data_IF_072118732125
#
_entry.id   IF_072118732125
#
_cell.length_a   1.000
_cell.length_b   1.000
_cell.length_c   1.000
_cell.angle_alpha   90.00
_cell.angle_beta   90.00
_cell.angle_gamma   90.00
#
_symmetry.space_group_name_H-M   'P 1'
#
loop_
_entity.id
_entity.type
_entity.pdbx_description
1 polymer ?
#
# COMPACT_ATOMS: atom_id res chain seq x y z
N UNK A 1 28.76 -23.25 14.10
CA UNK A 1 28.37 -22.29 15.60
C UNK A 1 27.26 -22.61 16.22
N UNK A 2 27.66 -22.45 17.58
CA UNK A 2 26.28 -23.26 18.60
C UNK A 2 26.23 -22.34 19.60
N UNK A 3 25.34 -21.99 20.30
CA UNK A 3 24.60 -20.73 20.81
C UNK A 3 24.11 -19.62 20.59
N UNK A 4 23.38 -18.89 20.99
CA UNK A 4 22.88 -17.52 20.97
C UNK A 4 23.24 -16.67 19.91
N UNK A 5 22.91 -16.37 18.32
CA UNK A 5 23.16 -15.58 17.18
C UNK A 5 22.59 -14.84 16.75
N UNK A 6 22.81 -14.18 16.10
CA UNK A 6 21.77 -12.80 15.13
C UNK A 6 22.81 -13.52 13.94
N UNK A 7 21.66 -13.52 12.98
CA UNK A 7 21.81 -14.11 11.17
C UNK A 7 21.00 -13.04 10.67
N UNK A 8 20.96 -12.77 9.67
CA UNK A 8 20.42 -11.80 8.61
C UNK A 8 20.71 -12.29 6.75
N UNK A 9 19.32 -12.47 7.01
CA UNK A 9 18.91 -13.55 5.53
C UNK A 9 19.14 -12.80 4.39
N UNK A 10 19.00 -13.00 3.18
CA UNK A 10 19.11 -12.58 2.04
C UNK A 10 18.39 -11.16 1.91
N UNK A 11 16.99 -12.00 2.60
CA UNK A 11 15.48 -10.97 2.54
C UNK A 11 15.65 -9.76 3.37
N UNK A 12 16.91 -9.73 3.87
CA UNK A 12 16.77 -8.37 5.14
C UNK A 12 16.05 -8.87 6.27
N UNK A 13 15.57 -10.08 6.68
CA UNK A 13 14.96 -10.62 7.40
C UNK A 13 16.39 -11.47 8.30
N UNK A 14 16.24 -10.55 9.52
CA UNK A 14 16.88 -10.89 10.75
C UNK A 14 16.25 -11.88 12.11
N UNK A 15 17.12 -12.72 11.91
CA UNK A 15 16.73 -14.08 13.20
C UNK A 15 17.37 -13.68 14.62
N UNK A 16 17.12 -13.83 15.18
CA UNK A 16 18.01 -13.40 16.96
C UNK A 16 18.04 -14.47 17.69
N UNK A 17 18.23 -15.60 18.03
CA UNK A 17 18.36 -16.92 18.84
C UNK A 17 18.97 -17.81 18.97
N UNK A 18 19.03 -18.83 19.31
CA UNK A 18 19.57 -19.88 19.43
C UNK A 18 20.05 -20.69 17.96
N UNK A 19 20.97 -21.21 18.04
CA UNK A 19 21.85 -22.03 16.67
C UNK A 19 22.47 -23.29 16.78
N UNK A 20 22.38 -24.06 15.92
CA UNK A 20 23.34 -25.02 16.00
C UNK A 20 23.61 -25.59 14.81
N UNK A 21 24.50 -25.86 14.52
CA UNK A 21 25.32 -27.03 13.45
C UNK A 21 24.86 -25.68 12.30
N UNK A 22 25.00 -24.94 12.34
CA UNK A 22 24.49 -23.56 11.31
C UNK A 22 22.67 -23.43 10.83
N UNK A 23 22.12 -24.10 11.31
CA UNK A 23 20.84 -24.07 11.81
C UNK A 23 20.22 -23.86 12.57
N UNK A 24 19.24 -22.75 12.55
CA UNK A 24 18.08 -22.39 13.85
C UNK A 24 17.73 -23.50 14.73
N UNK A 25 17.96 -23.37 16.27
CA UNK A 25 17.35 -24.52 17.34
C UNK A 25 17.30 -23.75 18.45
N UNK A 26 16.43 -24.36 18.92
CA UNK A 26 16.22 -23.48 20.41
C UNK A 26 15.16 -22.38 20.53
N UNK A 27 14.75 -21.75 21.46
CA UNK A 27 14.15 -20.31 20.86
C UNK A 27 14.74 -19.20 20.02
N UNK A 28 13.94 -18.65 19.43
CA UNK A 28 14.42 -17.35 18.59
C UNK A 28 13.49 -16.85 18.00
N UNK A 29 13.58 -15.48 17.65
CA UNK A 29 12.79 -14.84 17.06
C UNK A 29 12.94 -13.76 15.70
N UNK A 30 12.12 -14.44 14.70
CA UNK A 30 12.58 -13.61 13.00
C UNK A 30 12.04 -12.12 12.98
N UNK A 31 12.26 -11.06 12.95
CA UNK A 31 11.81 -10.05 12.71
C UNK A 31 12.51 -9.41 10.77
N UNK A 32 10.93 -8.96 10.83
CA UNK A 32 11.01 -8.89 8.91
C UNK A 32 10.93 -7.84 8.97
N UNK A 33 11.57 -7.30 7.31
CA UNK A 33 11.64 -5.71 7.20
C UNK A 33 10.34 -4.60 7.65
N UNK A 34 9.19 -5.70 7.47
CA UNK A 34 7.83 -4.81 7.11
C UNK A 34 7.53 -4.31 8.52
N UNK A 35 8.60 -4.61 9.36
CA UNK A 35 8.13 -4.38 11.02
C UNK A 35 7.35 -5.67 12.32
N UNK A 36 7.23 -6.24 11.29
CA UNK A 36 6.35 -7.60 11.82
C UNK A 36 7.65 -8.91 12.78
N UNK A 37 7.03 -9.87 13.51
CA UNK A 37 8.24 -10.38 13.73
C UNK A 37 7.10 -11.98 13.93
N UNK A 38 8.36 -12.94 14.57
CA UNK A 38 7.70 -14.49 14.56
C UNK A 38 8.86 -15.12 15.60
N UNK A 39 7.92 -15.03 16.80
CA UNK A 39 8.61 -15.98 18.12
C UNK A 39 8.42 -17.21 18.15
N UNK A 40 9.72 -18.22 17.64
CA UNK A 40 9.57 -19.16 17.43
C UNK A 40 10.66 -20.31 17.82
N UNK A 41 10.34 -21.91 18.26
CA UNK A 41 10.96 -22.27 18.62
C UNK A 41 11.29 -23.66 17.44
N UNK A 42 12.43 -23.65 17.03
CA UNK A 42 13.11 -24.04 15.88
C UNK A 42 13.81 -25.50 16.60
N UNK A 43 13.78 -26.76 15.52
CA UNK A 43 14.68 -27.85 15.64
C UNK A 43 15.20 -28.34 14.59
N UNK A 44 16.53 -28.12 14.16
CA UNK A 44 17.32 -28.56 12.93
C UNK A 44 16.99 -27.51 11.95
N UNK A 45 16.46 -26.44 11.98
CA UNK A 45 16.25 -25.56 11.03
C UNK A 45 14.67 -25.25 10.38
N UNK A 46 13.79 -26.04 11.39
CA UNK A 46 12.44 -26.20 11.12
C UNK A 46 11.83 -25.48 12.25
N UNK A 47 10.07 -24.94 12.25
CA UNK A 47 9.44 -24.36 13.06
C UNK A 47 8.96 -25.67 13.87
N UNK A 48 8.73 -25.64 15.13
CA UNK A 48 7.69 -26.35 15.78
C UNK A 48 6.57 -25.65 16.48
N UNK A 49 7.04 -25.04 16.66
CA UNK A 49 5.44 -23.94 17.13
C UNK A 49 6.45 -22.46 17.32
N UNK A 50 5.23 -21.56 16.64
CA UNK A 50 5.64 -20.54 16.87
C UNK A 50 4.26 -19.23 16.52
N UNK A 51 4.22 -18.00 17.17
CA UNK A 51 3.36 -16.63 17.19
C UNK A 51 3.81 -15.45 16.33
N UNK A 52 2.98 -15.78 15.61
CA UNK A 52 3.08 -13.92 14.41
C UNK A 52 2.33 -13.21 15.14
N UNK A 53 3.19 -11.99 15.20
CA UNK A 53 2.78 -10.51 15.28
C UNK A 53 3.06 -9.89 14.10
N UNK A 54 1.99 -9.11 13.46
CA UNK A 54 1.94 -8.19 12.75
C UNK A 54 2.95 -7.05 12.84
N UNK A 55 3.09 -6.43 12.23
CA UNK A 55 4.09 -4.29 12.40
C UNK A 55 2.87 -3.64 12.85
N UNK A 56 1.85 -3.38 13.21
CA UNK A 56 0.62 -3.36 14.06
C UNK A 56 0.51 -3.85 15.65
N UNK A 57 1.16 -4.70 15.56
CA UNK A 57 1.02 -5.66 17.08
C UNK A 57 0.17 -6.20 17.02
N UNK A 58 -0.67 -6.41 16.03
CA UNK A 58 -1.93 -7.57 15.99
C UNK A 58 -1.40 -9.42 16.08
N UNK A 59 -1.42 -10.30 17.05
CA UNK A 59 -0.90 -11.33 17.20
C UNK A 59 -1.89 -11.81 16.32
N UNK A 60 -1.68 -12.52 15.15
CA UNK A 60 -2.03 -14.02 14.46
C UNK A 60 -3.00 -15.45 15.87
N UNK A 61 -3.79 -15.80 15.48
CA UNK A 61 -4.00 -16.98 15.93
C UNK A 61 -5.11 -17.78 14.92
N UNK A 62 -4.52 -18.82 15.34
CA UNK A 62 -4.65 -20.29 14.46
C UNK A 62 -6.73 -20.57 14.63
N UNK A 63 -6.98 -20.39 15.70
CA UNK A 63 -8.53 -20.62 16.39
C UNK A 63 -9.13 -19.15 16.82
N UNK A 64 -10.31 -19.21 16.03
CA UNK A 64 -11.11 -17.99 16.45
C UNK A 64 -10.54 -16.55 15.83
N UNK A 65 -10.17 -16.28 14.80
CA UNK A 65 -9.46 -15.13 14.32
C UNK A 65 -10.10 -14.01 14.33
N UNK A 66 -10.76 -13.10 15.03
CA UNK A 66 -11.65 -12.07 15.18
C UNK A 66 -11.05 -10.75 14.43
N UNK A 67 -9.90 -10.94 13.44
CA UNK A 67 -10.11 -9.62 12.67
C UNK A 67 -10.31 -9.76 11.54
N UNK A 68 -11.26 -8.74 11.43
CA UNK A 68 -11.83 -8.21 9.98
C UNK A 68 -13.03 -9.72 9.82
N UNK A 69 -13.82 -9.88 10.81
CA UNK A 69 -14.56 -11.18 10.47
C UNK A 69 -15.62 -10.43 9.93
N UNK A 70 -16.94 -11.26 9.75
CA UNK A 70 -18.04 -10.64 9.38
C UNK A 70 -18.92 -9.41 9.95
N UNK A 71 -18.76 -9.63 11.39
CA UNK A 71 -19.53 -8.83 12.43
C UNK A 71 -18.37 -7.61 12.65
N UNK A 72 -17.08 -7.74 12.43
CA UNK A 72 -16.33 -6.24 12.99
C UNK A 72 -15.22 -6.33 11.72
N UNK A 73 -15.40 -5.55 10.95
CA UNK A 73 -14.37 -5.13 9.69
C UNK A 73 -13.80 -3.76 9.81
N UNK A 74 -13.54 -3.97 11.11
CA UNK A 74 -12.23 -2.48 11.73
C UNK A 74 -10.74 -3.14 11.79
N UNK A 75 -10.22 -2.39 11.43
CA UNK A 75 -8.78 -2.32 11.11
C UNK A 75 -8.08 -2.85 12.85
N UNK A 76 -6.95 -3.51 13.42
CA UNK A 76 -6.98 -3.33 14.50
C UNK A 76 -6.38 -2.10 15.13
N UNK A 77 -5.46 -1.42 14.50
CA UNK A 77 -5.50 0.40 14.62
C UNK A 77 -6.64 0.54 14.96
N UNK A 78 -7.80 0.57 14.76
CA UNK A 78 -9.02 1.30 14.71
C UNK A 78 -9.57 0.51 15.97
N UNK A 79 -9.40 -0.75 16.44
CA UNK A 79 -9.92 -1.29 17.48
C UNK A 79 -9.49 -0.89 18.67
N UNK A 80 -8.02 -0.69 18.82
CA UNK A 80 -7.19 0.06 19.60
C UNK A 80 -7.03 1.53 20.07
N UNK A 81 -7.45 2.14 18.75
CA UNK A 81 -7.37 3.31 19.34
C UNK A 81 -8.79 4.44 18.48
N UNK A 82 -9.93 3.65 18.52
CA UNK A 82 -10.69 3.98 17.90
C UNK A 82 -10.87 4.57 16.13
N UNK A 83 -12.00 4.81 15.93
CA UNK A 83 -12.54 5.09 14.35
C UNK A 83 -11.71 6.75 14.76
N UNK A 84 -10.65 7.07 13.80
CA UNK A 84 -10.31 8.36 13.62
C UNK A 84 -10.98 9.45 13.15
N UNK A 85 -11.50 10.19 13.58
CA UNK A 85 -12.53 11.35 12.70
C UNK A 85 -11.73 11.51 11.33
N UNK A 86 -13.20 11.83 10.13
CA UNK A 86 -12.69 11.83 8.83
C UNK A 86 -12.49 13.34 8.72
N UNK A 87 -10.87 14.04 9.98
CA UNK A 87 -10.78 15.03 9.31
C UNK A 87 -11.82 15.85 9.63
N UNK A 88 -11.62 17.33 9.04
CA UNK A 88 -12.52 18.32 8.84
C UNK A 88 -13.39 17.70 7.86
N UNK A 89 -14.75 17.32 8.17
CA UNK A 89 -15.55 17.34 7.18
C UNK A 89 -15.67 18.76 6.12
N UNK A 90 -15.33 18.37 4.43
CA UNK A 90 -15.81 19.54 3.98
C UNK A 90 -16.81 19.88 3.84
N UNK A 91 -17.87 20.46 4.67
CA UNK A 91 -19.57 20.72 4.67
C UNK A 91 -19.35 21.57 4.08
N UNK A 92 -19.69 21.33 2.73
CA UNK A 92 -19.57 22.58 1.72
C UNK A 92 -20.83 23.59 1.84
N UNK A 93 -21.31 23.86 3.25
CA UNK A 93 -22.81 24.91 3.48
C UNK A 93 -22.08 25.74 3.94
N UNK A 94 -21.15 25.76 4.91
CA UNK A 94 -20.73 27.35 5.93
C UNK A 94 -19.42 27.55 5.30
N UNK A 95 -18.73 27.29 4.59
CA UNK A 95 -17.55 28.32 3.97
C UNK A 95 -18.55 28.44 2.39
N UNK A 96 -18.10 29.95 2.66
CA UNK A 96 -18.64 30.75 1.09
C UNK A 96 -17.64 29.88 0.05
N UNK A 97 -18.41 29.46 -1.05
CA UNK A 97 -17.40 29.20 -2.17
C UNK A 97 -16.00 29.91 -2.59
N UNK A 98 -15.12 29.09 -2.78
CA UNK A 98 -13.42 29.44 -2.94
C UNK A 98 -13.56 30.56 -4.45
N UNK A 99 -13.12 31.64 -4.23
CA UNK A 99 -12.62 32.49 -5.68
C UNK A 99 -12.14 31.94 -6.34
N UNK A 100 -12.26 31.23 -7.23
CA UNK A 100 -11.45 30.44 -8.64
C UNK A 100 -10.77 31.38 -9.40
N UNK A 101 -9.42 31.63 -9.40
CA UNK A 101 -9.15 32.44 -10.79
C UNK A 101 -9.32 32.29 -11.63
N UNK A 102 -9.64 33.38 -12.87
CA UNK A 102 -10.02 33.50 -14.29
C UNK A 102 -9.28 32.51 -14.79
N UNK A 103 -9.39 31.29 -15.75
CA UNK A 103 -8.85 30.12 -16.31
C UNK A 103 -8.23 29.12 -15.68
N UNK A 104 -8.87 28.97 -14.43
CA UNK A 104 -8.26 28.01 -13.35
C UNK A 104 -9.31 27.38 -12.75
N UNK A 105 -9.03 25.74 -12.47
CA UNK A 105 -9.78 24.98 -12.48
C UNK A 105 -9.34 24.38 -10.82
N UNK A 106 -10.05 24.17 -10.18
CA UNK A 106 -10.21 23.65 -8.23
C UNK A 106 -10.06 22.05 -8.30
N UNK A 107 -9.02 21.61 -7.72
CA UNK A 107 -8.38 20.47 -7.97
C UNK A 107 -8.76 19.61 -6.38
N UNK A 108 -9.32 20.39 -5.80
CA UNK A 108 -9.66 20.07 -4.25
C UNK A 108 -8.17 20.10 -3.23
N UNK A 109 -7.07 20.31 -4.13
CA UNK A 109 -6.12 20.91 -3.42
C UNK A 109 -5.21 21.98 -3.98
N UNK A 110 -5.76 22.66 -4.75
CA UNK A 110 -5.05 23.93 -5.43
C UNK A 110 -6.05 24.14 -6.76
N UNK A 111 -5.34 25.40 -7.17
CA UNK A 111 -6.10 25.92 -8.55
C UNK A 111 -5.22 25.30 -9.82
N UNK A 112 -5.60 24.34 -10.56
CA UNK A 112 -4.88 23.86 -12.02
C UNK A 112 -5.23 25.13 -12.57
N UNK A 113 -3.71 25.50 -13.14
CA UNK A 113 -4.07 26.66 -14.49
C UNK A 113 -3.52 25.58 -15.35
N UNK A 114 -4.18 25.78 -16.64
CA UNK A 114 -4.15 25.01 -18.10
C UNK A 114 -3.34 25.58 -19.05
N UNK A 115 -2.76 26.46 -18.80
CA UNK A 115 -1.95 27.44 -19.76
C UNK A 115 -0.66 27.02 -19.57
N UNK A 116 -0.52 27.12 -17.86
CA UNK A 116 1.43 26.76 -17.63
C UNK A 116 1.05 25.34 -16.76
N UNK A 117 0.20 24.66 -17.10
CA UNK A 117 -0.14 23.28 -16.74
C UNK A 117 0.50 22.97 -15.30
N UNK A 118 0.62 23.70 -14.51
CA UNK A 118 0.70 23.87 -13.01
C UNK A 118 -0.38 24.63 -11.69
N UNK A 119 -0.14 23.43 -11.25
CA UNK A 119 -1.23 23.18 -9.69
C UNK A 119 -0.05 24.23 -8.41
N UNK A 120 -1.36 25.39 -8.46
CA UNK A 120 -0.76 26.12 -6.89
C UNK A 120 -1.58 25.77 -5.92
N UNK A 121 -1.37 25.57 -4.71
CA UNK A 121 -2.04 25.80 -3.57
C UNK A 121 -3.14 27.07 -3.77
N UNK A 122 -4.67 27.53 -2.84
CA UNK A 122 -4.77 28.23 -2.05
C UNK A 122 -4.04 29.35 -2.05
N UNK A 123 -2.72 29.24 -1.46
CA UNK A 123 -2.32 30.62 -1.02
C UNK A 123 -1.36 31.09 -1.89
N UNK A 124 -1.67 30.12 -3.75
CA UNK A 124 -1.19 30.56 -4.69
C UNK A 124 0.47 30.55 -4.67
N UNK A 125 1.12 29.62 -3.84
CA UNK A 125 2.27 28.43 -3.42
C UNK A 125 2.51 27.43 -4.69
N UNK A 126 3.45 27.27 -5.80
CA UNK A 126 3.53 25.63 -6.11
C UNK A 126 3.23 24.88 -5.52
N UNK A 127 2.44 23.91 -5.93
CA UNK A 127 2.43 21.99 -5.05
C UNK A 127 3.26 21.04 -6.41
N UNK A 128 2.95 21.16 -7.88
CA UNK A 128 2.73 20.28 -8.66
C UNK A 128 3.00 20.42 -9.93
N UNK A 129 3.35 20.27 -10.74
CA UNK A 129 2.98 20.39 -12.18
C UNK A 129 2.21 18.92 -12.35
N UNK A 130 0.67 19.20 -13.39
CA UNK A 130 -0.21 18.10 -13.75
C UNK A 130 0.73 18.00 -15.13
N UNK A 131 1.43 16.87 -14.74
CA UNK A 131 1.84 15.57 -15.92
C UNK A 131 1.22 16.24 -17.16
N UNK A 132 2.19 15.62 -17.80
CA UNK A 132 1.67 15.13 -19.34
C UNK A 132 1.30 14.02 -19.13
N UNK A 133 0.50 13.20 -19.38
CA UNK A 133 -0.28 11.76 -19.48
C UNK A 133 0.89 11.28 -20.42
N UNK A 134 2.26 11.00 -20.22
CA UNK A 134 2.81 10.35 -21.26
C UNK A 134 2.54 8.96 -21.29
N UNK A 135 1.22 8.65 -22.12
CA UNK A 135 1.46 7.34 -22.17
C UNK A 135 2.79 6.69 -23.07
N UNK A 136 3.23 5.68 -22.01
CA UNK A 136 4.33 4.87 -22.82
C UNK A 136 3.20 4.24 -23.82
N UNK A 137 4.15 4.23 -24.86
CA UNK A 137 3.80 3.50 -26.45
C UNK A 137 2.82 2.02 -26.10
N UNK A 138 2.79 1.37 -24.92
CA UNK A 138 2.56 -0.01 -24.91
C UNK A 138 0.66 0.09 -23.44
N UNK A 139 0.59 1.30 -24.10
CA UNK A 139 -1.24 1.02 -23.12
C UNK A 139 -2.20 1.79 -23.71
N UNK A 140 -2.71 1.41 -25.21
CA UNK A 140 -3.96 1.92 -25.57
C UNK A 140 -5.13 1.87 -24.53
N UNK A 141 -5.19 2.10 -23.93
CA UNK A 141 -6.86 2.15 -23.19
C UNK A 141 -7.79 3.05 -24.16
N UNK A 142 -8.43 2.24 -25.20
CA UNK A 142 -9.31 2.79 -26.06
C UNK A 142 -10.49 3.41 -25.02
N UNK A 143 -10.45 4.41 -25.12
CA UNK A 143 -12.18 5.16 -24.16
C UNK A 143 -13.00 5.06 -24.89
N UNK A 144 -14.02 3.98 -24.97
CA UNK A 144 -15.17 4.32 -25.49
C UNK A 144 -16.53 4.84 -24.43
N UNK A 145 -17.11 6.23 -24.68
CA UNK A 145 -17.82 7.04 -24.41
C UNK A 145 -19.08 6.41 -25.32
N UNK A 146 -19.98 5.39 -24.75
CA UNK A 146 -21.41 5.54 -25.23
C UNK A 146 -22.56 6.10 -24.37
N UNK A 147 -22.70 7.11 -25.11
CA UNK A 147 -23.98 7.97 -25.14
C UNK A 147 -25.34 6.59 -24.23
N UNK A 148 -25.00 6.87 -22.51
CA UNK A 148 -26.08 6.42 -21.53
C UNK A 148 -25.13 5.90 -20.44
N UNK A 149 -23.71 6.94 -20.31
CA UNK A 149 -23.90 7.27 -18.56
C UNK A 149 -23.84 5.63 -17.82
N UNK A 150 -23.30 4.94 -18.22
CA UNK A 150 -22.95 3.69 -16.99
C UNK A 150 -21.63 2.98 -17.59
N UNK A 151 -21.00 2.63 -16.46
CA UNK A 151 -19.19 1.99 -16.71
C UNK A 151 -19.68 0.54 -16.55
N UNK A 152 -19.07 -0.06 -17.59
CA UNK A 152 -19.09 -1.61 -17.86
C UNK A 152 -17.90 -2.11 -18.28
N UNK A 153 -16.85 -2.41 -17.28
CA UNK A 153 -15.70 -3.07 -16.92
C UNK A 153 -14.58 -2.77 -18.00
N UNK A 154 -13.65 -3.36 -17.87
CA UNK A 154 -12.07 -3.18 -18.65
C UNK A 154 -12.18 -3.96 -19.69
N UNK A 155 -12.30 -4.20 -20.40
CA UNK A 155 -11.13 -5.55 -21.29
C UNK A 155 -9.82 -5.62 -22.17
N UNK A 156 -9.73 -6.87 -21.91
CA UNK A 156 -7.98 -6.99 -22.31
C UNK A 156 -8.05 -7.51 -23.92
N UNK A 157 -7.76 -6.40 -24.90
CA UNK A 157 -7.70 -7.49 -25.61
C UNK A 157 -5.89 -7.59 -26.32
N UNK A 158 -5.01 -8.87 -26.37
CA UNK A 158 -4.02 -8.92 -26.50
C UNK A 158 -3.84 -8.60 -28.23
N UNK A 159 -2.36 -7.96 -28.55
CA UNK A 159 -1.93 -7.33 -29.31
C UNK A 159 -1.67 -8.86 -30.10
N UNK A 160 -1.31 -8.82 -31.40
CA UNK A 160 -0.82 -9.71 -32.29
C UNK A 160 0.73 -9.39 -32.08
N UNK A 161 1.70 -10.48 -31.73
CA UNK A 161 3.09 -9.96 -32.16
C UNK A 161 3.56 -9.85 -33.09
N UNK A 162 4.38 -9.08 -33.35
CA UNK A 162 5.80 -8.84 -34.70
C UNK A 162 6.41 -10.24 -35.07
N UNK A 163 6.58 -10.81 -36.04
CA UNK A 163 7.07 -12.10 -36.24
C UNK A 163 8.42 -11.02 -36.74
N UNK A 164 9.52 -11.36 -36.31
CA UNK A 164 11.24 -10.90 -36.70
C UNK A 164 11.25 -12.04 -37.76
N UNK A 165 11.72 -11.34 -39.23
CA UNK A 165 11.70 -11.98 -39.81
C UNK A 165 13.62 -11.62 -40.07
N UNK A 166 14.42 -12.52 -40.11
CA UNK A 166 16.31 -12.35 -40.24
C UNK A 166 16.08 -11.68 -41.54
N UNK A 167 17.50 -10.78 -41.69
CA UNK A 167 18.72 -11.53 -42.34
C UNK A 167 19.88 -10.38 -41.22
#
# INVERSE_FOLDING_TARGET
MEGSAEYILPTDTRYVGDMKDGMFHGEGTLFFPSGSQFDATWEKGLVVKGKYTFADGLQYEDRHWHYCDSYDRRFHTEICFGLKPSGISQLTNMDPPRKIPPGCYDCGDGFYNPTTRVIKDYRNRFLRNAGRCMLTPWTHFLFICGAGGTIKGWLRVPSPEPRYQGF
#
